data_IF_578381301554
#
_entry.id   IF_578381301554
#
_cell.length_a   1.000
_cell.length_b   1.000
_cell.length_c   1.000
_cell.angle_alpha   90.00
_cell.angle_beta   90.00
_cell.angle_gamma   90.00
#
_symmetry.space_group_name_H-M   'P 1'
#
loop_
_entity.id
_entity.type
_entity.pdbx_description
1 polymer ?
#
# COMPACT_ATOMS: atom_id res chain seq x y z
N UNK A 1 -0.83 -7.25 45.70
CA UNK A 1 -1.93 -7.95 45.77
C UNK A 1 -2.43 -7.98 44.28
N UNK A 2 -1.58 -9.31 43.52
CA UNK A 2 -2.18 -9.44 42.28
C UNK A 2 -3.14 -10.23 41.66
N UNK A 3 -4.36 -9.17 41.66
CA UNK A 3 -5.96 -9.99 40.98
C UNK A 3 -6.02 -11.07 40.30
N UNK A 4 -6.02 -12.23 40.97
CA UNK A 4 -6.49 -13.79 39.93
C UNK A 4 -8.04 -13.18 39.02
N UNK A 5 -7.51 -12.97 37.86
CA UNK A 5 -8.72 -12.84 36.99
C UNK A 5 -9.09 -14.13 36.83
N UNK A 6 -11.03 -14.11 36.66
CA UNK A 6 -11.47 -15.55 36.42
C UNK A 6 -10.53 -16.47 35.69
N UNK A 7 -10.33 -17.40 36.47
CA UNK A 7 -9.32 -18.59 35.68
C UNK A 7 -10.44 -19.63 35.04
N UNK A 8 -11.93 -19.24 34.47
CA UNK A 8 -12.90 -19.83 34.43
C UNK A 8 -13.22 -20.09 32.92
N UNK A 9 -12.10 -21.07 32.08
CA UNK A 9 -12.23 -20.59 30.48
C UNK A 9 -13.73 -21.08 30.10
N UNK A 10 -14.46 -22.18 30.81
CA UNK A 10 -15.93 -21.84 30.19
C UNK A 10 -17.17 -21.08 30.86
N UNK A 11 -16.85 -20.30 30.90
CA UNK A 11 -17.48 -18.76 31.79
C UNK A 11 -17.13 -17.40 31.07
N UNK A 12 -16.51 -17.83 30.25
CA UNK A 12 -15.89 -16.30 30.09
C UNK A 12 -15.39 -16.85 28.66
N UNK A 13 -15.71 -16.81 27.27
CA UNK A 13 -14.87 -16.64 26.19
C UNK A 13 -14.19 -15.73 26.13
N UNK A 14 -12.54 -16.43 26.57
CA UNK A 14 -11.70 -15.33 26.79
C UNK A 14 -11.67 -15.18 24.77
N UNK A 15 -11.85 -14.04 24.48
CA UNK A 15 -11.25 -13.78 22.80
C UNK A 15 -10.00 -14.29 22.31
N UNK A 16 -10.22 -15.59 21.87
CA UNK A 16 -9.66 -16.42 21.79
C UNK A 16 -7.85 -15.74 21.09
N UNK A 17 -6.87 -15.35 21.86
CA UNK A 17 -6.38 -14.43 21.25
C UNK A 17 -5.19 -15.54 20.66
N UNK A 18 -5.24 -15.34 19.08
CA UNK A 18 -4.64 -16.32 18.30
C UNK A 18 -3.58 -15.49 17.78
N UNK A 19 -2.31 -16.31 18.13
CA UNK A 19 -1.06 -16.04 18.02
C UNK A 19 -0.29 -16.13 16.45
N UNK A 20 -0.10 -15.72 15.70
CA UNK A 20 0.83 -15.88 14.88
C UNK A 20 1.94 -15.08 14.21
N UNK A 21 2.74 -15.64 13.34
CA UNK A 21 3.81 -15.43 11.92
C UNK A 21 3.53 -14.49 12.00
N UNK A 22 4.23 -12.64 11.42
CA UNK A 22 4.15 -11.32 10.81
C UNK A 22 5.63 -12.34 10.54
N UNK A 23 5.90 -12.50 8.75
CA UNK A 23 6.97 -12.03 7.73
C UNK A 23 6.74 -11.10 7.41
N UNK A 24 8.31 -10.12 7.63
CA UNK A 24 7.93 -9.18 6.54
C UNK A 24 9.60 -9.04 5.72
N UNK A 25 9.21 -8.96 4.39
CA UNK A 25 10.35 -9.57 3.81
C UNK A 25 10.39 -8.60 1.75
N UNK A 26 11.45 -8.59 1.08
CA UNK A 26 11.43 -7.94 -0.43
C UNK A 26 10.29 -9.52 -1.00
N UNK A 27 9.98 -8.02 -1.99
CA UNK A 27 8.84 -8.92 -2.70
C UNK A 27 9.54 -8.91 -3.93
N UNK A 28 9.68 -10.03 -4.80
CA UNK A 28 10.40 -10.50 -6.04
C UNK A 28 9.19 -10.07 -7.10
N UNK A 29 8.20 -9.70 -6.98
CA UNK A 29 7.44 -9.44 -8.02
C UNK A 29 7.12 -7.87 -7.82
N UNK A 30 7.76 -7.03 -7.74
CA UNK A 30 8.08 -5.86 -7.75
C UNK A 30 8.63 -5.11 -8.86
N UNK A 31 7.83 -4.02 -9.27
CA UNK A 31 8.45 -3.70 -10.59
C UNK A 31 8.99 -2.23 -10.18
N UNK A 32 9.79 -1.25 -11.40
CA UNK A 32 10.23 0.22 -10.81
C UNK A 32 9.10 0.86 -11.20
N UNK A 33 8.70 1.96 -10.49
CA UNK A 33 8.08 3.23 -10.40
C UNK A 33 8.59 4.12 -11.42
N UNK A 34 7.45 4.03 -12.66
CA UNK A 34 7.50 4.95 -14.00
C UNK A 34 6.90 6.26 -13.78
N UNK A 35 8.19 7.73 -14.10
CA UNK A 35 7.31 8.82 -14.11
C UNK A 35 7.68 9.07 -15.49
N UNK A 36 6.22 9.57 -16.15
CA UNK A 36 6.54 10.26 -17.56
C UNK A 36 6.10 11.61 -17.15
N UNK A 37 6.56 12.35 -18.20
CA UNK A 37 6.84 14.39 -17.60
C UNK A 37 6.29 14.59 -19.18
N UNK A 38 5.58 15.58 -19.44
CA UNK A 38 5.13 16.14 -20.65
C UNK A 38 4.60 17.31 -20.85
N UNK A 39 5.37 18.57 -21.10
CA UNK A 39 5.52 20.14 -21.08
C UNK A 39 5.78 20.55 -22.09
N UNK A 40 4.35 21.79 -22.35
CA UNK A 40 4.17 22.68 -23.56
C UNK A 40 4.16 24.31 -23.18
N UNK A 41 4.94 24.88 -23.52
CA UNK A 41 5.37 26.38 -22.59
C UNK A 41 4.94 27.53 -24.15
N UNK A 42 4.40 28.16 -24.29
CA UNK A 42 4.10 29.20 -25.06
C UNK A 42 4.46 30.16 -24.44
N UNK A 43 5.24 31.23 -24.93
CA UNK A 43 5.66 32.74 -24.92
C UNK A 43 5.82 33.34 -25.56
N UNK A 44 5.20 34.67 -25.22
CA UNK A 44 4.54 35.82 -26.51
C UNK A 44 4.09 37.01 -25.67
N UNK A 45 5.04 37.85 -26.85
CA UNK A 45 5.01 39.74 -26.21
C UNK A 45 4.10 40.19 -27.32
N UNK A 46 2.70 40.76 -26.99
CA UNK A 46 1.83 41.40 -28.04
C UNK A 46 2.61 42.78 -28.41
N UNK A 47 2.92 43.52 -27.74
CA UNK A 47 3.61 44.70 -27.53
C UNK A 47 4.85 45.03 -26.41
N UNK A 48 5.56 45.65 -26.87
CA UNK A 48 6.25 46.34 -26.08
C UNK A 48 6.59 46.27 -24.72
N UNK A 49 6.95 45.82 -24.14
CA UNK A 49 6.84 45.88 -21.99
C UNK A 49 5.89 44.86 -22.08
N UNK A 50 5.37 44.23 -22.63
CA UNK A 50 4.12 42.96 -21.92
C UNK A 50 4.13 41.63 -22.41
N UNK A 51 4.98 40.79 -21.98
CA UNK A 51 5.08 39.26 -21.57
C UNK A 51 4.12 38.45 -21.32
N UNK A 52 3.63 37.46 -22.12
CA UNK A 52 2.72 36.77 -21.91
C UNK A 52 3.30 35.34 -21.95
N UNK A 53 2.95 34.24 -20.68
CA UNK A 53 3.15 32.79 -20.57
C UNK A 53 2.44 31.98 -20.16
N UNK A 54 2.26 31.21 -21.29
CA UNK A 54 1.31 29.94 -21.00
C UNK A 54 1.97 28.44 -20.55
N UNK A 55 1.96 27.80 -19.72
CA UNK A 55 2.55 26.41 -19.76
C UNK A 55 2.12 25.31 -19.10
N UNK A 56 1.49 24.39 -19.69
CA UNK A 56 0.76 23.23 -20.14
C UNK A 56 1.63 21.98 -19.31
N UNK A 57 1.47 21.45 -18.17
CA UNK A 57 1.53 19.83 -18.17
C UNK A 57 0.94 18.83 -18.25
N UNK A 58 1.95 17.63 -17.84
CA UNK A 58 1.13 16.40 -17.88
C UNK A 58 2.34 15.19 -17.35
N UNK A 59 1.83 15.08 -15.98
CA UNK A 59 2.64 13.84 -15.17
C UNK A 59 1.64 12.35 -14.92
N UNK A 60 2.44 11.82 -15.57
CA UNK A 60 1.76 10.72 -14.97
C UNK A 60 2.97 9.78 -14.41
N UNK A 61 2.59 8.97 -13.34
CA UNK A 61 3.12 7.92 -12.71
C UNK A 61 2.24 6.64 -12.43
N UNK A 62 3.09 5.37 -12.54
CA UNK A 62 2.99 4.13 -12.89
C UNK A 62 4.16 3.58 -11.38
N UNK A 63 2.91 2.24 -11.15
CA UNK A 63 3.70 1.38 -10.15
C UNK A 63 4.02 2.27 -8.86
N UNK A 64 3.40 2.93 -8.53
CA UNK A 64 3.87 3.57 -7.44
C UNK A 64 4.22 1.70 -6.25
N UNK A 65 5.33 2.31 -5.47
CA UNK A 65 5.21 1.56 -4.23
C UNK A 65 4.45 1.62 -2.42
N UNK A 66 3.93 0.56 -2.39
CA UNK A 66 3.05 1.17 -1.49
C UNK A 66 3.29 -0.51 -0.50
N UNK A 67 3.38 -0.44 1.23
CA UNK A 67 3.57 -1.22 1.74
C UNK A 67 1.72 -1.72 2.19
N UNK A 68 1.62 -2.72 2.37
CA UNK A 68 0.36 -3.03 2.69
C UNK A 68 0.54 -3.40 4.31
N UNK A 69 -0.74 -3.44 5.15
CA UNK A 69 -0.84 -4.10 6.22
C UNK A 69 -0.54 -5.76 6.62
N UNK A 70 0.23 -6.47 7.78
CA UNK A 70 -0.69 -7.93 7.90
C UNK A 70 -2.20 -7.94 7.55
N UNK A 71 -2.55 -7.39 8.00
CA UNK A 71 -4.00 -7.08 8.07
C UNK A 71 -5.01 -6.89 6.85
N UNK A 72 -4.61 -5.76 6.14
CA UNK A 72 -4.93 -6.08 5.03
C UNK A 72 -4.60 -7.11 3.70
N UNK A 73 -4.01 -7.84 4.14
CA UNK A 73 -3.47 -9.26 3.07
C UNK A 73 -4.36 -10.08 3.87
N UNK A 74 -4.59 -9.92 5.02
CA UNK A 74 -5.33 -11.13 5.39
C UNK A 74 -6.81 -11.24 5.36
N UNK A 75 -6.99 -9.66 4.98
CA UNK A 75 -8.57 -9.22 4.30
C UNK A 75 -8.53 -9.93 3.12
N UNK A 76 -7.51 -9.64 2.30
CA UNK A 76 -7.80 -9.95 0.63
C UNK A 76 -6.46 -10.39 0.28
N UNK A 77 -5.88 -11.39 0.98
CA UNK A 77 -4.84 -12.63 -0.18
C UNK A 77 -4.18 -12.40 -1.11
N UNK A 78 -5.52 -12.33 -2.40
CA UNK A 78 -5.21 -12.10 -3.18
C UNK A 78 -4.86 -11.27 -4.19
N UNK A 79 -4.95 -9.82 -3.65
CA UNK A 79 -4.94 -8.22 -3.49
C UNK A 79 -3.12 -8.03 -3.79
N UNK A 80 -2.63 -8.93 -3.22
CA UNK A 80 -1.38 -8.18 -3.16
C UNK A 80 -0.09 -9.41 -3.61
N UNK A 81 0.52 -9.15 -4.63
CA UNK A 81 1.11 -9.67 -5.28
C UNK A 81 2.28 -10.03 -4.33
N UNK A 82 2.89 -11.69 -3.98
CA UNK A 82 4.18 -11.92 -3.57
C UNK A 82 4.44 -11.95 -1.76
N UNK A 83 2.69 -11.89 -1.57
CA UNK A 83 2.21 -12.19 -0.18
C UNK A 83 1.60 -13.08 0.14
N UNK A 84 1.78 -13.87 1.65
CA UNK A 84 0.97 -14.94 1.56
C UNK A 84 0.08 -15.34 2.94
N UNK A 85 -0.85 -15.92 3.38
CA UNK A 85 -1.50 -16.22 4.56
C UNK A 85 -1.49 -17.66 4.60
N UNK A 86 -0.77 -18.05 5.60
CA UNK A 86 -0.49 -19.49 5.84
C UNK A 86 -1.57 -19.95 6.81
N UNK A 87 -2.53 -21.03 6.50
CA UNK A 87 -3.80 -21.44 7.59
C UNK A 87 -3.42 -22.41 8.65
N UNK A 88 -3.41 -23.02 9.44
CA UNK A 88 -3.61 -24.17 9.61
C UNK A 88 -4.69 -25.16 9.18
N UNK A 89 -4.88 -26.79 9.77
CA UNK A 89 -5.90 -27.49 9.36
C UNK A 89 -6.99 -27.14 10.02
N UNK A 90 -7.22 -26.08 11.65
CA UNK A 90 -8.43 -26.16 12.14
C UNK A 90 -8.64 -24.28 11.37
N UNK A 91 -8.01 -24.10 10.73
CA UNK A 91 -8.77 -22.95 9.57
C UNK A 91 -7.91 -21.22 10.67
N UNK A 92 -7.37 -21.60 11.55
CA UNK A 92 -6.62 -20.91 11.89
C UNK A 92 -5.40 -19.99 11.41
N UNK A 93 -4.93 -18.78 11.43
CA UNK A 93 -3.51 -18.47 10.62
C UNK A 93 -2.49 -19.06 11.27
N UNK A 94 -1.63 -19.59 10.41
CA UNK A 94 -0.01 -20.10 10.89
C UNK A 94 0.47 -18.76 10.93
N UNK A 95 0.74 -18.37 9.63
CA UNK A 95 1.46 -17.21 9.24
C UNK A 95 1.08 -16.28 8.42
N UNK A 96 1.65 -14.83 8.06
CA UNK A 96 1.34 -14.05 6.91
C UNK A 96 2.46 -13.21 6.46
N UNK A 97 3.17 -13.76 4.91
CA UNK A 97 4.06 -13.02 4.63
C UNK A 97 3.66 -11.92 3.94
N UNK A 98 4.37 -10.33 4.32
CA UNK A 98 3.81 -8.99 3.40
C UNK A 98 5.12 -8.62 3.30
N UNK A 99 4.52 -7.44 2.13
CA UNK A 99 6.37 -6.74 1.81
C UNK A 99 5.43 -5.48 0.56
N UNK A 100 6.46 -4.93 0.44
CA UNK A 100 5.84 -3.62 -0.41
C UNK A 100 5.49 -4.43 -1.97
N UNK A 101 4.40 -3.80 -2.50
CA UNK A 101 3.56 -3.80 -3.79
C UNK A 101 3.69 -2.75 -4.77
N UNK A 102 3.76 -2.88 -5.85
CA UNK A 102 3.33 -1.83 -6.62
C UNK A 102 1.74 -1.71 -6.52
N UNK A 103 0.63 -0.65 -6.28
CA UNK A 103 -0.51 -0.48 -6.04
C UNK A 103 -1.06 1.05 -6.39
N UNK A 104 -0.46 1.88 -7.12
CA UNK A 104 -0.78 3.34 -7.53
C UNK A 104 -0.57 3.67 -8.98
N UNK A 105 -1.45 4.41 -9.52
CA UNK A 105 -1.26 5.20 -10.96
C UNK A 105 -1.52 6.34 -10.34
N UNK A 106 -0.80 7.61 -10.62
CA UNK A 106 -1.14 8.81 -10.37
C UNK A 106 -1.07 9.73 -11.89
N UNK A 107 -2.08 10.69 -11.98
CA UNK A 107 -1.77 11.84 -13.28
C UNK A 107 -2.05 12.85 -12.66
N UNK A 108 -1.25 14.02 -12.93
CA UNK A 108 -1.58 15.31 -12.04
C UNK A 108 -1.42 16.31 -13.89
N UNK A 109 -2.62 17.19 -14.37
CA UNK A 109 -2.45 18.22 -15.39
C UNK A 109 -2.88 19.59 -14.93
N UNK A 110 -1.89 20.23 -15.40
CA UNK A 110 -2.47 21.78 -15.25
C UNK A 110 -1.95 22.77 -16.10
N UNK A 111 -2.15 23.66 -16.08
CA UNK A 111 -2.17 25.07 -16.80
C UNK A 111 -1.25 26.27 -16.27
#
# INVERSE_FOLDING_TARGET
>A
AGGSGPQDKDKYPECDTQYFDTLNGPNSELKEETSTNINLGLAWEPVDDLGLTVDWYHIKMEDVVTAPSYQDVINDPGKYPGTEVVRNADGTIKSVSYGPVNQSYEERSGI
#
